data_IF_768506717652
#
_entry.id   IF_768506717652
#
_cell.length_a   1.000
_cell.length_b   1.000
_cell.length_c   1.000
_cell.angle_alpha   90.00
_cell.angle_beta   90.00
_cell.angle_gamma   90.00
#
_symmetry.space_group_name_H-M   'P 1'
#
loop_
_entity.id
_entity.type
_entity.pdbx_description
1 polymer ?
#
# COMPACT_ATOMS: atom_id res chain seq x y z
N UNK A 1 5.83 -39.76 -15.08
CA UNK A 1 6.26 -38.06 -14.39
C UNK A 1 5.98 -37.64 -15.63
N UNK A 2 4.83 -36.75 -15.28
CA UNK A 2 4.97 -35.53 -16.70
C UNK A 2 5.52 -34.65 -16.98
N UNK A 3 6.83 -34.56 -16.92
CA UNK A 3 7.48 -33.36 -17.21
C UNK A 3 6.50 -32.24 -18.31
N UNK A 4 6.25 -31.28 -17.16
CA UNK A 4 4.97 -29.60 -17.97
C UNK A 4 5.98 -29.13 -18.46
N UNK A 5 7.22 -29.42 -19.36
CA UNK A 5 7.78 -28.52 -20.09
C UNK A 5 6.46 -27.65 -20.97
N UNK A 6 5.99 -26.65 -20.71
CA UNK A 6 4.93 -25.98 -21.70
C UNK A 6 6.07 -25.18 -23.07
N UNK A 7 5.90 -25.46 -24.16
CA UNK A 7 6.53 -24.62 -25.06
C UNK A 7 5.62 -23.12 -25.37
N UNK A 8 6.48 -22.15 -24.86
CA UNK A 8 5.95 -20.76 -24.82
C UNK A 8 5.66 -20.58 -26.60
N UNK A 9 4.08 -20.58 -26.53
CA UNK A 9 3.68 -20.19 -28.43
C UNK A 9 3.40 -18.19 -28.05
N UNK A 10 3.95 -17.65 -29.06
CA UNK A 10 4.04 -16.13 -28.90
C UNK A 10 2.75 -16.05 -29.35
N UNK A 11 1.90 -14.82 -28.84
CA UNK A 11 1.54 -13.61 -29.15
C UNK A 11 -0.17 -13.93 -29.03
N UNK A 12 -0.97 -14.11 -27.52
CA UNK A 12 -2.08 -13.86 -26.89
C UNK A 12 -1.60 -13.55 -25.63
N UNK A 13 -2.03 -12.48 -25.25
CA UNK A 13 -2.46 -11.81 -24.00
C UNK A 13 -1.73 -12.60 -22.50
N UNK A 14 -0.32 -12.34 -22.51
CA UNK A 14 0.57 -12.98 -21.47
C UNK A 14 -0.27 -12.77 -19.95
N UNK A 15 -0.84 -13.79 -19.75
CA UNK A 15 -1.48 -13.69 -18.02
C UNK A 15 0.23 -13.37 -17.19
N UNK A 16 -0.28 -12.34 -16.72
CA UNK A 16 1.00 -11.62 -16.29
C UNK A 16 1.47 -12.43 -15.31
N UNK A 17 2.83 -12.89 -14.75
CA UNK A 17 3.68 -14.13 -13.93
C UNK A 17 2.76 -13.35 -12.80
N UNK A 18 2.88 -14.00 -11.22
CA UNK A 18 2.90 -13.61 -10.12
C UNK A 18 3.68 -12.66 -9.47
N UNK A 19 4.68 -12.57 -10.09
CA UNK A 19 6.00 -12.16 -10.01
C UNK A 19 5.67 -10.52 -10.36
N UNK A 20 5.58 -10.46 -11.77
CA UNK A 20 4.65 -9.12 -12.39
C UNK A 20 3.60 -8.57 -12.04
N UNK A 21 2.59 -9.56 -11.63
CA UNK A 21 1.15 -8.85 -11.14
C UNK A 21 1.24 -8.24 -9.57
N UNK A 22 2.19 -8.69 -8.73
CA UNK A 22 2.83 -8.26 -7.17
C UNK A 22 3.81 -6.67 -7.42
N UNK A 23 4.74 -7.09 -8.72
CA UNK A 23 5.18 -5.81 -8.69
C UNK A 23 4.74 -4.62 -9.55
N UNK A 24 3.65 -5.00 -10.20
CA UNK A 24 3.04 -3.61 -10.75
C UNK A 24 1.86 -3.77 -9.95
N UNK A 25 1.08 -4.24 -8.24
CA UNK A 25 0.49 -3.95 -7.68
C UNK A 25 1.18 -2.72 -6.73
N UNK A 26 2.51 -2.74 -6.38
CA UNK A 26 3.13 -2.29 -5.84
C UNK A 26 3.79 -0.93 -5.74
N UNK A 27 3.62 -1.32 -7.07
CA UNK A 27 3.89 0.16 -8.32
C UNK A 27 2.54 1.26 -8.09
N UNK A 28 1.73 0.43 -8.42
CA UNK A 28 0.43 1.53 -8.23
C UNK A 28 0.34 1.89 -6.93
N UNK A 29 0.73 0.94 -5.80
CA UNK A 29 0.32 1.43 -4.37
C UNK A 29 1.53 2.16 -3.88
N UNK A 30 2.38 2.44 -4.43
CA UNK A 30 3.44 3.59 -3.51
C UNK A 30 3.65 4.81 -4.40
N UNK A 31 4.32 5.54 -4.20
CA UNK A 31 4.32 6.83 -4.99
C UNK A 31 5.53 6.84 -5.81
N UNK A 32 5.47 7.33 -6.78
CA UNK A 32 6.33 8.07 -7.95
C UNK A 32 7.90 8.11 -7.86
N UNK A 33 8.05 9.04 -6.34
CA UNK A 33 9.05 9.40 -5.90
C UNK A 33 9.30 8.17 -5.50
N UNK A 34 9.04 6.94 -5.37
CA UNK A 34 9.92 5.75 -4.59
C UNK A 34 9.33 4.39 -5.66
N UNK A 35 10.50 4.76 -7.23
CA UNK A 35 10.35 4.08 -7.99
C UNK A 35 11.01 2.80 -7.58
N UNK A 36 10.14 1.44 -7.61
CA UNK A 36 10.74 -0.01 -7.02
C UNK A 36 10.79 -0.73 -8.27
N UNK A 37 11.56 -1.75 -8.65
CA UNK A 37 11.96 -2.36 -10.23
C UNK A 37 12.72 -3.67 -9.68
N UNK A 38 12.48 -3.91 -8.14
CA UNK A 38 13.12 -5.26 -7.76
C UNK A 38 12.55 -5.68 -6.37
N UNK A 39 12.72 -6.83 -6.23
CA UNK A 39 12.49 -7.44 -4.52
C UNK A 39 13.58 -7.68 -3.80
N UNK A 40 14.92 -7.00 -3.85
CA UNK A 40 15.85 -7.28 -3.63
C UNK A 40 16.57 -6.21 -2.92
N UNK A 41 17.35 -5.37 -3.97
CA UNK A 41 18.05 -4.40 -2.96
C UNK A 41 17.40 -3.13 -2.98
N UNK A 42 16.17 -2.66 -3.28
CA UNK A 42 14.87 -1.64 -3.47
C UNK A 42 14.43 -1.46 -2.16
N UNK A 43 14.89 -2.57 -1.17
CA UNK A 43 14.51 -2.66 0.04
C UNK A 43 15.08 -2.81 0.80
N UNK A 44 16.37 -2.71 0.91
CA UNK A 44 17.57 -2.44 1.80
C UNK A 44 17.69 -1.30 2.58
N UNK A 45 16.85 -0.43 2.31
CA UNK A 45 17.14 1.15 3.28
C UNK A 45 16.05 1.14 4.43
N UNK A 46 15.24 0.15 4.06
CA UNK A 46 14.01 0.13 4.97
C UNK A 46 12.51 1.12 4.81
N UNK A 47 12.55 1.87 3.69
CA UNK A 47 11.97 2.67 3.34
C UNK A 47 11.12 2.08 2.72
N UNK A 48 11.27 1.76 1.91
CA UNK A 48 10.41 1.13 0.82
C UNK A 48 9.29 0.43 2.06
N UNK A 49 9.41 -0.71 2.59
CA UNK A 49 8.29 -1.02 3.52
C UNK A 49 8.04 -0.42 3.95
N UNK A 50 8.59 0.94 4.81
CA UNK A 50 7.75 1.75 5.60
C UNK A 50 6.77 2.55 4.89
N UNK A 51 6.60 2.76 3.50
CA UNK A 51 6.16 3.54 2.52
C UNK A 51 4.99 1.99 2.09
N UNK A 52 5.61 0.85 1.79
CA UNK A 52 4.34 0.18 1.65
C UNK A 52 3.45 -0.12 3.23
N UNK A 53 3.49 -0.14 4.22
CA UNK A 53 2.66 0.00 5.58
C UNK A 53 2.18 1.17 5.47
N UNK A 54 2.59 2.37 5.20
CA UNK A 54 1.52 3.60 5.29
C UNK A 54 0.53 3.92 3.96
N UNK A 55 0.96 2.79 2.80
CA UNK A 55 0.35 2.55 1.71
C UNK A 55 -0.75 1.76 2.18
N UNK A 56 -0.72 1.29 2.51
CA UNK A 56 -1.60 -0.02 3.20
C UNK A 56 -2.40 0.94 4.31
N UNK A 57 -2.37 1.46 5.14
CA UNK A 57 -2.70 1.78 6.54
C UNK A 57 -2.30 3.39 6.29
N UNK A 58 -2.92 4.35 5.49
CA UNK A 58 -2.03 6.03 5.71
C UNK A 58 -2.27 6.61 7.48
N UNK A 59 -1.30 6.85 7.63
CA UNK A 59 -0.37 7.25 9.13
C UNK A 59 -0.03 6.48 9.87
N UNK A 60 -0.32 4.97 9.94
CA UNK A 60 0.67 4.06 10.80
C UNK A 60 2.25 3.93 10.35
N UNK A 61 2.42 4.43 9.44
CA UNK A 61 4.27 4.76 9.19
C UNK A 61 4.34 6.13 8.70
N UNK A 62 3.77 7.05 9.30
CA UNK A 62 4.14 8.40 8.63
C UNK A 62 5.90 9.05 8.35
N UNK A 63 6.29 9.70 7.48
CA UNK A 63 7.21 10.32 6.99
C UNK A 63 8.19 9.42 6.71
N UNK A 64 8.14 7.89 6.22
CA UNK A 64 9.14 6.92 5.60
C UNK A 64 9.92 7.42 4.35
N UNK A 65 9.38 9.03 4.05
CA UNK A 65 10.37 9.39 3.08
C UNK A 65 11.67 10.29 3.57
N UNK A 66 11.37 10.70 5.03
CA UNK A 66 12.12 11.21 5.87
C UNK A 66 13.46 10.82 6.64
N UNK A 67 13.00 9.23 6.43
CA UNK A 67 13.85 8.43 7.48
C UNK A 67 15.22 8.24 7.14
N UNK A 68 16.43 7.91 7.84
CA UNK A 68 18.09 7.79 7.52
C UNK A 68 17.76 6.76 6.85
N UNK A 69 18.41 6.52 5.46
CA UNK A 69 18.62 5.31 4.92
C UNK A 69 19.64 4.47 5.76
N UNK A 70 20.62 5.11 5.98
CA UNK A 70 22.00 4.25 7.19
C UNK A 70 21.13 3.55 8.25
N UNK A 71 19.71 3.80 8.79
CA UNK A 71 19.38 3.15 9.65
C UNK A 71 18.37 2.35 9.25
N UNK A 72 18.67 1.46 8.16
CA UNK A 72 17.40 0.44 7.26
C UNK A 72 17.26 -0.88 8.41
N UNK A 73 18.06 -1.11 9.47
CA UNK A 73 17.71 -2.26 10.12
C UNK A 73 16.63 -1.64 11.07
N UNK A 74 16.73 -0.29 11.47
CA UNK A 74 15.35 0.14 12.51
C UNK A 74 13.93 0.73 11.96
N UNK A 75 14.64 0.95 10.76
CA UNK A 75 13.32 1.24 9.25
C UNK A 75 12.47 -0.05 9.56
N UNK A 76 12.76 -1.20 9.00
CA UNK A 76 12.28 -2.51 8.16
C UNK A 76 11.91 -2.75 9.66
N UNK A 77 12.82 -2.73 10.85
CA UNK A 77 11.96 -3.71 12.07
C UNK A 77 10.89 -2.57 12.54
N UNK A 78 11.06 -1.67 12.39
CA UNK A 78 9.77 -0.66 12.96
C UNK A 78 8.42 -0.60 12.11
N UNK A 79 8.88 -0.87 10.85
CA UNK A 79 7.41 -0.97 9.85
C UNK A 79 7.23 -2.33 10.02
N UNK A 80 7.68 -3.34 10.01
CA UNK A 80 7.18 -5.03 10.02
C UNK A 80 6.83 -5.36 11.37
N UNK A 81 7.33 -4.66 12.35
CA UNK A 81 6.38 -4.56 13.51
C UNK A 81 4.81 -3.96 13.73
N UNK A 82 4.94 -2.79 12.98
CA UNK A 82 3.54 -2.30 12.59
C UNK A 82 2.60 -3.22 11.80
N UNK A 83 3.53 -3.45 10.71
CA UNK A 83 2.30 -4.65 9.78
C UNK A 83 2.02 -5.83 10.65
N UNK A 84 2.93 -6.19 11.34
CA UNK A 84 2.37 -7.47 12.21
C UNK A 84 1.05 -7.27 13.20
N UNK A 85 1.22 -6.09 14.14
CA UNK A 85 0.70 -5.58 14.81
C UNK A 85 -0.67 -5.12 14.44
N UNK A 86 -0.80 -4.57 13.08
CA UNK A 86 -1.79 -3.25 13.02
C UNK A 86 -2.51 -4.11 11.94
N UNK A 87 -1.46 -4.22 11.15
CA UNK A 87 -2.33 -5.22 9.62
C UNK A 87 -2.50 -6.78 9.88
N UNK A 88 -1.73 -7.79 10.34
CA UNK A 88 -1.99 -8.29 10.31
C UNK A 88 -1.15 -9.55 9.84
N UNK A 89 0.12 -8.76 9.58
CA UNK A 89 0.72 -9.45 7.96
C UNK A 89 1.95 -10.38 8.96
N UNK A 90 2.13 -11.33 9.29
CA UNK A 90 3.33 -12.35 9.85
C UNK A 90 4.40 -12.33 9.30
N UNK A 91 5.62 -11.88 10.06
CA UNK A 91 6.77 -12.05 9.88
C UNK A 91 7.93 -12.67 9.06
N UNK A 92 7.58 -13.61 8.18
CA UNK A 92 8.21 -14.61 7.63
C UNK A 92 9.79 -14.34 6.59
N UNK A 93 10.25 -13.40 7.43
CA UNK A 93 11.31 -13.14 6.68
C UNK A 93 11.92 -12.15 8.03
N UNK A 94 13.26 -12.24 8.53
CA UNK A 94 13.52 -11.07 9.67
C UNK A 94 14.20 -9.59 8.96
N UNK A 95 14.01 -8.64 9.41
CA UNK A 95 14.40 -7.04 9.24
C UNK A 95 16.02 -7.20 8.57
N UNK A 96 17.21 -8.12 9.01
CA UNK A 96 18.20 -7.93 9.11
C UNK A 96 18.31 -8.95 7.43
N UNK A 97 17.41 -9.91 7.08
CA UNK A 97 17.49 -10.48 5.74
C UNK A 97 16.90 -9.29 4.84
N UNK A 98 15.76 -8.95 4.76
CA UNK A 98 15.35 -7.85 4.02
C UNK A 98 16.39 -6.72 3.45
N UNK A 99 17.08 -6.11 4.99
CA UNK A 99 17.82 -5.52 4.71
C UNK A 99 19.40 -5.92 3.62
N UNK A 100 18.87 -6.99 3.41
CA UNK A 100 20.56 -7.94 3.01
C UNK A 100 20.65 -7.59 1.40
N UNK A 101 21.16 -7.16 0.86
CA UNK A 101 21.78 -6.78 -0.85
C UNK A 101 21.44 -8.14 -1.56
N UNK A 102 22.17 -9.21 -0.93
CA UNK A 102 21.88 -10.83 -1.15
C UNK A 102 20.78 -11.19 -0.81
N UNK A 103 19.48 -10.93 -0.61
CA UNK A 103 18.16 -11.45 0.32
C UNK A 103 17.62 -12.78 -1.10
N UNK A 104 17.23 -13.88 -0.75
CA UNK A 104 16.51 -14.60 -1.71
C UNK A 104 14.75 -13.87 -2.22
N UNK A 105 15.12 -13.70 -3.39
CA UNK A 105 13.89 -13.13 -4.19
C UNK A 105 12.58 -13.78 -3.85
N UNK A 106 12.77 -15.06 -3.63
CA UNK A 106 11.41 -16.23 -3.52
C UNK A 106 10.95 -15.92 -2.10
N UNK A 107 11.90 -15.55 -1.30
CA UNK A 107 11.66 -15.12 0.19
C UNK A 107 10.79 -13.64 0.33
N UNK A 108 11.23 -12.67 -0.23
CA UNK A 108 10.95 -11.27 -0.21
C UNK A 108 9.61 -11.46 -1.16
N UNK A 109 9.76 -12.19 -2.20
CA UNK A 109 8.32 -12.06 -3.03
C UNK A 109 6.69 -12.80 -1.94
N UNK A 110 7.03 -14.30 -1.62
CA UNK A 110 6.33 -14.36 -0.47
C UNK A 110 6.16 -13.59 0.84
N UNK A 111 7.07 -12.97 1.75
CA UNK A 111 6.11 -12.10 2.56
C UNK A 111 5.73 -10.79 2.12
N UNK A 112 5.93 -10.36 0.73
CA UNK A 112 5.54 -9.31 -0.08
C UNK A 112 3.91 -9.26 -0.45
N UNK A 113 3.88 -10.50 -0.98
CA UNK A 113 2.51 -11.16 -1.28
C UNK A 113 1.26 -10.97 -0.29
N UNK A 114 1.66 -11.06 1.17
CA UNK A 114 0.36 -10.81 2.46
C UNK A 114 -0.18 -9.73 2.00
N UNK A 115 0.65 -8.30 1.62
CA UNK A 115 0.18 -7.09 1.73
C UNK A 115 -1.36 -6.63 0.62
N UNK A 116 -1.56 -7.25 -0.51
CA UNK A 116 -2.95 -7.22 -1.06
C UNK A 116 -3.66 -7.55 -0.21
N UNK A 117 -4.06 -8.08 0.83
CA UNK A 117 -5.09 -8.79 1.35
C UNK A 117 -5.00 -8.70 3.06
N UNK A 118 -4.01 -8.24 3.10
CA UNK A 118 -3.83 -7.22 4.74
C UNK A 118 -5.43 -6.29 5.19
N UNK A 119 -5.71 -6.14 6.39
CA UNK A 119 -6.54 -5.75 6.85
C UNK A 119 -6.60 -4.92 8.21
N UNK A 120 -6.75 -3.78 8.21
CA UNK A 120 -6.10 -2.59 9.39
C UNK A 120 -7.21 -3.18 10.54
N UNK A 121 -6.34 -3.69 11.38
CA UNK A 121 -7.02 -4.21 12.62
C UNK A 121 -7.36 -2.36 13.71
N UNK A 122 -9.01 -3.13 14.59
CA UNK A 122 -9.39 -1.76 15.44
C UNK A 122 -7.89 -1.38 16.26
N UNK A 123 -8.24 -0.14 16.42
CA UNK A 123 -6.64 0.34 18.01
C UNK A 123 -5.76 0.91 17.34
N UNK A 124 -5.49 0.86 15.80
CA UNK A 124 -4.39 1.44 15.62
C UNK A 124 -4.35 2.44 15.69
N UNK A 125 -2.69 3.16 15.91
CA UNK A 125 -2.16 4.41 16.18
C UNK A 125 -1.82 5.21 15.49
N UNK A 126 -2.51 5.66 14.12
CA UNK A 126 -2.92 6.03 13.09
C UNK A 126 -2.91 7.49 13.40
N UNK A 127 -1.57 8.04 12.86
CA UNK A 127 -1.45 10.02 13.04
C UNK A 127 -2.13 10.29 11.53
N UNK A 128 -2.93 10.76 11.21
CA UNK A 128 -3.52 11.35 9.97
C UNK A 128 -2.55 12.04 9.33
N UNK A 129 -1.61 11.81 8.12
CA UNK A 129 -1.02 13.33 7.58
C UNK A 129 -2.55 13.75 6.62
N UNK A 130 -2.35 14.67 6.80
CA UNK A 130 -3.57 15.69 5.98
C UNK A 130 -2.96 15.64 4.49
N UNK A 131 -3.23 14.25 3.90
CA UNK A 131 -2.96 14.24 1.94
C UNK A 131 -4.16 14.62 1.53
N UNK A 132 -4.20 15.89 1.48
CA UNK A 132 -4.99 16.45 0.12
C UNK A 132 -5.43 15.61 -1.27
N UNK A 133 -4.54 15.25 -1.74
CA UNK A 133 -4.50 14.10 -2.82
C UNK A 133 -5.29 13.22 -2.70
N UNK A 134 -5.25 12.18 -1.16
CA UNK A 134 -6.46 10.94 -1.20
C UNK A 134 -7.20 11.70 -0.44
N UNK A 135 -8.05 12.53 -0.31
CA UNK A 135 -9.18 12.90 0.46
C UNK A 135 -10.32 12.65 -0.61
N UNK A 136 -10.67 11.29 -0.58
CA UNK A 136 -11.89 10.66 -1.31
C UNK A 136 -13.12 11.54 -0.56
N UNK A 137 -13.98 12.43 -1.13
CA UNK A 137 -15.18 13.00 -0.17
C UNK A 137 -16.08 11.66 -0.40
N UNK A 138 -16.78 11.26 -0.47
CA UNK A 138 -18.07 10.17 -0.50
C UNK A 138 -18.85 11.02 -0.56
N UNK A 139 -19.49 11.94 -1.54
CA UNK A 139 -20.66 12.51 -1.65
C UNK A 139 -21.90 11.18 -1.66
N UNK A 140 -22.85 11.34 -0.98
CA UNK A 140 -24.23 10.68 -1.08
C UNK A 140 -24.72 10.78 -1.98
N UNK A 141 -24.44 10.80 -3.38
CA UNK A 141 -25.06 11.15 -4.27
C UNK A 141 -26.64 10.51 -4.73
N UNK A 142 -27.53 11.28 -3.91
CA UNK A 142 -29.24 11.58 -4.27
C UNK A 142 -28.83 11.72 -5.69
N UNK A 143 -29.17 10.85 -6.22
CA UNK A 143 -29.63 11.07 -8.19
C UNK A 143 -30.61 11.99 -7.97
N UNK A 144 -31.13 13.14 -7.40
CA UNK A 144 -32.09 13.90 -7.55
C UNK A 144 -32.30 15.30 -8.31
N UNK A 145 -32.58 15.41 -9.47
CA UNK A 145 -32.11 16.34 -10.41
C UNK A 145 -32.33 17.84 -9.66
N UNK A 146 -31.41 18.67 -9.43
CA UNK A 146 -31.52 20.24 -9.44
C UNK A 146 -32.60 20.53 -10.59
N UNK A 147 -33.70 20.65 -11.19
CA UNK A 147 -33.93 21.66 -11.90
C UNK A 147 -33.66 23.12 -11.16
N UNK A 148 -32.75 23.73 -11.69
CA UNK A 148 -32.51 24.99 -11.42
C UNK A 148 -33.72 26.40 -12.00
N UNK A 149 -34.39 26.87 -10.32
CA UNK A 149 -34.80 27.93 -10.26
C UNK A 149 -34.48 28.56 -9.18
N UNK A 150 -33.68 29.93 -8.90
CA UNK A 150 -33.90 30.63 -8.03
C UNK A 150 -34.83 31.16 -8.21
N UNK A 151 -35.75 31.14 -6.87
CA UNK A 151 -36.84 32.29 -6.68
C UNK A 151 -36.30 32.47 -4.61
N UNK A 152 -35.97 33.60 -4.55
CA UNK A 152 -36.00 34.54 -3.17
C UNK A 152 -36.94 34.20 -1.99
N UNK A 153 -36.71 33.90 -1.22
CA UNK A 153 -37.10 34.87 0.12
C UNK A 153 -38.96 34.03 0.92
N UNK A 154 -38.50 33.64 1.72
CA UNK A 154 -39.17 34.54 3.18
C UNK A 154 -39.03 33.08 4.49
N UNK A 155 -38.53 33.46 5.47
CA UNK A 155 -38.41 33.49 6.63
C UNK A 155 -39.62 32.51 7.35
N UNK A 156 -39.11 31.14 7.84
CA UNK A 156 -39.89 30.98 8.86
C UNK A 156 -40.32 31.45 10.16
N UNK A 157 -41.41 31.48 10.82
CA UNK A 157 -42.37 31.10 11.56
C UNK A 157 -43.48 31.03 11.86
N UNK A 158 -44.08 29.88 11.70
CA UNK A 158 -45.49 29.56 12.81
C UNK A 158 -44.79 29.09 14.44
N UNK A 159 -45.22 29.97 15.33
CA UNK A 159 -45.34 29.25 16.60
C UNK A 159 -46.86 30.30 17.34
N UNK A 160 -47.71 29.28 17.48
CA UNK A 160 -48.72 29.34 18.37
C UNK A 160 -50.35 30.95 18.09
#
# INVERSE_FOLDING_TARGET
MWEFEQPDAPGLGRDATPKQKLMNWIQEKLPPELPITNFTSDWNDGRAIGALVDACAPGLFPDWNKRDPRNALENAKEAMDLAERYLGIPQLIHPHEMINPRVDEQSMMTYLSQYPSAKLKPGAPIKPKTNSARVRCYGKGSLNKCSFYLTWTKKCTKFS
#
